data_IF_673678825849
#
_entry.id   IF_673678825849
#
_cell.length_a   1.000
_cell.length_b   1.000
_cell.length_c   1.000
_cell.angle_alpha   90.00
_cell.angle_beta   90.00
_cell.angle_gamma   90.00
#
_symmetry.space_group_name_H-M   'P 1'
#
loop_
_entity.id
_entity.type
_entity.pdbx_description
1 polymer ?
#
# COMPACT_ATOMS: atom_id res chain seq x y z
N UNK A 1 -19.23 3.11 1.03
CA UNK A 1 -18.04 2.32 0.37
C UNK A 1 -16.98 2.30 0.71
N UNK A 2 -16.25 1.29 1.15
CA UNK A 2 -14.78 1.19 2.17
C UNK A 2 -13.89 1.45 1.66
N UNK A 3 -12.78 2.43 2.06
CA UNK A 3 -11.69 3.28 1.14
C UNK A 3 -10.39 1.97 2.06
N UNK A 4 -9.62 1.90 0.78
CA UNK A 4 -8.17 1.41 1.23
C UNK A 4 -7.18 2.60 1.10
N UNK A 5 -6.63 2.55 2.07
CA UNK A 5 -5.47 3.30 1.56
C UNK A 5 -4.02 2.74 2.25
N UNK A 6 -2.65 2.33 1.20
CA UNK A 6 -1.46 1.72 1.06
C UNK A 6 -0.73 3.25 1.80
N UNK A 7 -0.05 2.89 3.29
CA UNK A 7 0.99 4.16 3.48
C UNK A 7 2.29 3.38 3.17
N UNK A 8 2.71 4.20 2.02
CA UNK A 8 3.66 3.18 1.91
C UNK A 8 5.13 4.45 2.50
N UNK A 9 6.19 4.13 2.91
CA UNK A 9 7.52 4.60 3.39
C UNK A 9 8.61 4.84 2.18
N UNK A 10 9.05 5.91 2.10
CA UNK A 10 10.18 6.28 1.61
C UNK A 10 11.23 6.88 2.29
N UNK A 11 12.33 5.83 2.56
CA UNK A 11 13.42 6.88 3.70
C UNK A 11 14.34 7.47 2.89
N UNK A 12 14.45 8.34 2.28
CA UNK A 12 15.58 9.86 1.57
C UNK A 12 16.45 9.98 2.46
N UNK A 13 17.65 9.17 3.08
CA UNK A 13 18.77 9.81 3.88
C UNK A 13 19.39 9.79 2.33
N UNK A 14 21.03 10.73 2.91
CA UNK A 14 21.57 11.64 1.90
C UNK A 14 22.69 10.50 1.25
N UNK A 15 22.68 9.30 2.21
CA UNK A 15 24.06 8.04 1.28
C UNK A 15 22.85 6.85 1.34
N UNK A 16 23.59 5.98 0.02
CA UNK A 16 23.42 5.17 -0.35
C UNK A 16 22.05 4.67 -1.28
N UNK A 17 21.88 5.11 -2.87
CA UNK A 17 21.25 4.47 -3.51
C UNK A 17 21.19 2.57 -3.51
N UNK A 18 20.39 2.01 -3.46
CA UNK A 18 19.99 0.43 -3.30
C UNK A 18 20.15 -0.06 -1.88
N UNK A 19 19.00 -0.62 -1.73
CA UNK A 19 18.12 -1.65 -1.19
C UNK A 19 16.79 -2.21 -0.38
N UNK A 20 16.17 -1.16 -0.74
CA UNK A 20 14.78 -1.75 0.01
C UNK A 20 13.26 -0.36 -0.91
N UNK A 21 12.93 -0.20 -1.92
CA UNK A 21 12.21 -0.08 -2.92
C UNK A 21 11.91 -1.41 -3.91
N UNK A 22 12.53 -2.58 -3.52
CA UNK A 22 12.30 -3.57 -4.46
C UNK A 22 11.48 -4.58 -3.91
N UNK A 23 10.86 -4.65 -2.58
CA UNK A 23 9.48 -5.50 -2.79
C UNK A 23 8.18 -4.80 -2.95
N UNK A 24 7.96 -3.73 -3.05
CA UNK A 24 6.89 -3.43 -3.41
C UNK A 24 6.45 -3.01 -4.82
N UNK A 25 6.99 -4.08 -6.08
CA UNK A 25 6.46 -3.74 -6.93
C UNK A 25 4.77 -3.25 -8.00
N UNK A 26 3.68 -4.05 -6.54
CA UNK A 26 2.75 -3.58 -6.73
C UNK A 26 2.54 -2.00 -6.76
N UNK A 27 2.72 -0.93 -5.59
CA UNK A 27 3.06 0.18 -5.25
C UNK A 27 3.50 1.18 -6.60
N UNK A 28 4.74 1.16 -6.93
CA UNK A 28 5.59 0.84 -7.85
C UNK A 28 4.75 1.19 -9.49
N UNK A 29 3.90 -0.05 -9.42
CA UNK A 29 3.18 -0.45 -11.18
C UNK A 29 2.08 0.26 -11.09
N UNK A 30 1.16 0.15 -12.46
CA UNK A 30 -0.05 1.05 -12.69
C UNK A 30 -0.98 0.35 -11.86
N UNK A 31 -1.07 -1.10 -11.69
CA UNK A 31 -1.91 -2.06 -10.93
C UNK A 31 -2.89 -1.50 -9.74
N UNK A 32 -2.15 -0.97 -9.27
CA UNK A 32 -3.23 -0.31 -7.77
C UNK A 32 -4.13 0.74 -8.30
N UNK A 33 -3.78 1.51 -9.67
CA UNK A 33 -4.48 2.31 -10.46
C UNK A 33 -5.84 1.23 -10.55
N UNK A 34 -5.95 0.51 -11.16
CA UNK A 34 -7.04 -0.32 -11.23
C UNK A 34 -8.30 -1.16 -10.66
N UNK A 35 -8.37 -0.70 -9.26
CA UNK A 35 -8.53 -0.90 -8.20
C UNK A 35 -9.68 0.29 -7.91
N UNK A 36 -10.96 0.67 -7.49
CA UNK A 36 -11.81 1.73 -7.16
C UNK A 36 -11.38 1.39 -5.52
N UNK A 37 -11.19 2.41 -5.07
CA UNK A 37 -11.05 2.87 -3.52
C UNK A 37 -9.66 2.55 -3.03
N UNK A 38 -8.63 2.28 -3.82
CA UNK A 38 -7.22 2.40 -3.44
C UNK A 38 -6.53 3.66 -3.53
N UNK A 39 -6.49 4.03 -2.39
CA UNK A 39 -5.28 4.77 -2.45
C UNK A 39 -3.81 4.99 -1.86
N UNK A 40 -2.95 5.32 -2.55
CA UNK A 40 -1.55 4.92 -1.77
C UNK A 40 -0.97 6.55 -1.08
N UNK A 41 -0.71 6.38 -0.08
CA UNK A 41 0.10 7.87 0.49
C UNK A 41 1.31 7.48 0.81
N UNK A 42 2.26 8.30 -0.06
CA UNK A 42 4.06 8.56 0.46
C UNK A 42 4.18 8.84 2.01
N UNK A 43 4.58 8.37 2.96
CA UNK A 43 4.56 9.12 4.04
C UNK A 43 6.45 8.70 4.72
N UNK A 44 7.35 10.37 4.49
CA UNK A 44 8.48 9.89 4.45
C UNK A 44 9.10 9.21 6.27
N UNK A 45 9.70 8.25 6.39
CA UNK A 45 10.49 7.15 7.78
C UNK A 45 9.24 6.87 8.63
N UNK A 46 7.96 6.36 7.59
CA UNK A 46 7.41 5.23 8.24
C UNK A 46 7.33 3.81 7.44
N UNK A 47 6.63 2.80 8.33
CA UNK A 47 7.32 1.65 8.03
C UNK A 47 5.81 1.47 6.27
N UNK A 48 6.31 0.54 5.32
CA UNK A 48 4.97 0.46 4.66
C UNK A 48 3.86 -0.50 5.43
N UNK A 49 2.44 0.37 5.24
CA UNK A 49 1.40 -0.53 6.26
C UNK A 49 -0.08 -0.40 5.14
N UNK A 50 -0.55 -1.39 4.79
CA UNK A 50 -2.20 -1.36 4.29
C UNK A 50 -3.00 -0.91 5.51
N UNK A 51 -4.09 0.49 5.13
CA UNK A 51 -5.01 0.27 6.25
C UNK A 51 -6.71 0.45 5.41
N UNK A 52 -7.07 0.25 6.10
CA UNK A 52 -8.53 -0.28 5.69
C UNK A 52 -9.27 1.39 6.31
N UNK A 53 -9.96 2.34 5.56
CA UNK A 53 -10.85 2.95 6.00
C UNK A 53 -12.00 2.63 5.68
N UNK A 54 -12.85 3.35 7.15
CA UNK A 54 -14.33 3.49 6.63
C UNK A 54 -14.91 4.47 6.16
N UNK A 55 -16.22 4.59 5.62
CA UNK A 55 -16.95 5.59 5.61
C UNK A 55 -16.86 6.75 6.01
N UNK A 56 -16.29 7.08 7.53
CA UNK A 56 -15.96 8.14 8.14
C UNK A 56 -14.60 8.28 7.75
N UNK A 57 -13.98 7.84 7.61
CA UNK A 57 -12.32 7.85 7.37
C UNK A 57 -11.71 7.52 8.47
N UNK A 58 -12.13 7.06 9.24
CA UNK A 58 -11.15 6.48 10.19
C UNK A 58 -10.62 4.63 10.10
N UNK A 59 -9.09 4.84 10.23
CA UNK A 59 -8.96 3.19 10.44
C UNK A 59 -9.64 2.08 11.02
N UNK A 60 -10.45 1.49 9.96
CA UNK A 60 -10.64 0.39 10.57
C UNK A 60 -10.12 -1.07 10.99
N UNK A 61 -8.83 -0.98 10.14
CA UNK A 61 -7.64 -1.99 10.39
C UNK A 61 -6.47 -1.47 9.56
N UNK A 62 -5.57 -2.10 10.72
CA UNK A 62 -3.75 -1.85 10.11
C UNK A 62 -2.84 -3.15 9.70
N UNK A 63 -2.75 -3.30 8.59
CA UNK A 63 -1.74 -4.29 8.13
C UNK A 63 -0.41 -4.03 7.85
N UNK A 64 0.37 -4.98 8.21
CA UNK A 64 1.86 -4.05 7.87
C UNK A 64 2.39 -5.24 6.25
N UNK A 65 2.09 -4.66 5.24
CA UNK A 65 2.53 -5.39 4.39
C UNK A 65 4.24 -5.30 3.87
N UNK A 66 5.58 -4.83 4.86
CA UNK A 66 6.38 -4.67 4.63
C UNK A 66 7.16 -6.46 4.64
N UNK A 67 6.11 -7.40 4.97
CA UNK A 67 6.34 -8.92 4.82
C UNK A 67 5.93 -10.08 3.51
N UNK A 68 4.93 -9.10 3.36
CA UNK A 68 4.00 -9.23 1.83
C UNK A 68 4.32 -9.28 0.60
N UNK A 69 4.43 -10.21 -0.19
CA UNK A 69 5.08 -10.37 -1.19
C UNK A 69 4.16 -9.71 -2.38
N UNK A 70 4.30 -9.43 -3.55
CA UNK A 70 3.27 -8.55 -4.64
C UNK A 70 1.95 -9.18 -4.84
N UNK A 71 2.13 -10.99 -4.80
CA UNK A 71 0.80 -11.45 -4.89
C UNK A 71 0.22 -11.55 -4.23
N UNK A 72 0.68 -12.14 -3.17
CA UNK A 72 -0.82 -11.80 -1.97
C UNK A 72 -1.13 -10.66 -1.41
N UNK A 73 -0.57 -9.26 -1.73
CA UNK A 73 -0.86 -7.83 -2.05
C UNK A 73 -1.64 -7.86 -3.51
N UNK A 74 -2.25 -8.50 -4.04
CA UNK A 74 -2.56 -8.34 -5.07
C UNK A 74 -4.00 -9.40 -4.93
N UNK A 75 -3.77 -10.49 -4.43
CA UNK A 75 -4.58 -11.13 -3.92
C UNK A 75 -5.75 -10.77 -3.16
N UNK A 76 -4.99 -10.28 -1.81
CA UNK A 76 -5.62 -9.51 -0.88
C UNK A 76 -6.69 -8.40 -1.54
N UNK A 77 -5.81 -7.58 -1.94
CA UNK A 77 -6.67 -6.54 -2.38
C UNK A 77 -7.90 -6.70 -3.44
N UNK A 78 -7.50 -7.76 -4.47
CA UNK A 78 -8.82 -8.33 -5.06
C UNK A 78 -9.79 -9.12 -4.61
N UNK A 79 -9.75 -9.11 -3.15
CA UNK A 79 -10.83 -10.29 -2.12
C UNK A 79 -11.27 -8.67 -1.37
N UNK A 80 -10.76 -7.59 -1.42
CA UNK A 80 -11.16 -6.71 -0.35
C UNK A 80 -12.13 -5.21 -1.12
N UNK A 81 -11.48 -5.40 -2.52
CA UNK A 81 -11.46 -4.15 -3.28
C UNK A 81 -12.24 -4.96 -5.25
N UNK A 82 -13.01 -4.06 -5.33
CA UNK A 82 -13.74 -4.73 -6.61
C UNK A 82 -12.78 -3.95 -7.76
N UNK A 83 -12.07 -4.74 -8.63
CA UNK A 83 -11.18 -4.42 -9.68
C UNK A 83 -12.29 -3.73 -10.45
N UNK A 84 -11.72 -2.32 -11.21
CA UNK A 84 -12.41 -1.56 -12.20
C UNK A 84 -11.89 -2.46 -13.64
#
# INVERSE_FOLDING_TARGET
MRQQCIHCGCFMGPFVAKKKDMENTFVRSDKPKLFRGLQIKYVRGSDPVLKLLDDAGNIAEELSILKWNTDSVEEFLSEKLERL
#
